data_IF_909281771836
#
_entry.id   IF_909281771836
#
_cell.length_a   1.000
_cell.length_b   1.000
_cell.length_c   1.000
_cell.angle_alpha   90.00
_cell.angle_beta   90.00
_cell.angle_gamma   90.00
#
_symmetry.space_group_name_H-M   'P 1'
#
loop_
_entity.id
_entity.type
_entity.pdbx_description
1 polymer ?
#
# COMPACT_ATOMS: atom_id res chain seq x y z
N UNK A 1 14.84 27.05 23.61
CA UNK A 1 14.14 25.92 24.10
C UNK A 1 12.94 26.13 23.80
N UNK A 2 12.29 27.00 22.05
CA UNK A 2 10.98 26.81 22.25
C UNK A 2 10.57 26.79 20.64
N UNK A 3 11.42 26.06 19.81
CA UNK A 3 11.56 26.20 18.11
C UNK A 3 11.03 25.17 17.68
N UNK A 4 11.33 23.69 18.73
CA UNK A 4 10.39 22.28 17.96
C UNK A 4 9.46 22.42 17.90
N UNK A 5 8.25 22.45 18.85
CA UNK A 5 6.91 22.36 18.84
C UNK A 5 6.34 23.00 17.02
N UNK A 6 6.83 24.30 16.98
CA UNK A 6 6.30 24.62 15.48
C UNK A 6 6.30 23.93 14.55
N UNK A 7 7.75 23.77 14.34
CA UNK A 7 8.26 22.92 13.18
C UNK A 7 7.16 21.40 13.46
N UNK A 8 6.79 20.75 14.22
CA UNK A 8 6.41 19.12 14.66
C UNK A 8 4.80 19.68 14.17
N UNK A 9 4.37 21.16 14.43
CA UNK A 9 2.78 21.08 14.10
C UNK A 9 2.39 21.67 12.43
N UNK A 10 3.85 22.19 11.91
CA UNK A 10 3.58 22.74 10.70
C UNK A 10 3.94 21.63 9.66
N UNK A 11 4.90 20.25 10.36
CA UNK A 11 4.64 19.11 8.93
C UNK A 11 3.34 18.68 9.25
N UNK A 12 3.03 18.01 10.25
CA UNK A 12 1.30 17.43 10.54
C UNK A 12 0.56 18.43 10.01
N UNK A 13 0.18 19.59 9.65
CA UNK A 13 -0.17 20.62 8.94
C UNK A 13 -0.15 20.79 7.91
N UNK A 14 0.68 20.41 7.26
CA UNK A 14 0.77 20.40 5.82
C UNK A 14 0.99 19.00 5.05
N UNK A 15 0.85 17.78 5.57
CA UNK A 15 -0.06 16.73 5.54
C UNK A 15 -1.03 16.50 5.68
N UNK A 16 -2.04 17.32 6.56
CA UNK A 16 -3.56 17.25 6.73
C UNK A 16 -3.95 18.64 5.57
N UNK A 17 -3.26 19.32 5.37
CA UNK A 17 -3.89 20.54 4.23
C UNK A 17 -3.83 19.99 2.72
N UNK A 18 -2.99 19.24 2.65
CA UNK A 18 -2.64 18.48 1.57
C UNK A 18 -4.02 17.98 0.90
N UNK A 19 -4.09 16.95 2.30
CA UNK A 19 -5.27 16.09 1.92
C UNK A 19 -6.73 17.10 2.47
N UNK A 20 -7.12 18.14 2.98
CA UNK A 20 -7.82 19.26 3.14
C UNK A 20 -7.73 19.90 1.65
N UNK A 21 -7.23 20.40 1.07
CA UNK A 21 -7.06 20.97 0.18
C UNK A 21 -7.71 20.37 -1.44
N UNK A 22 -7.71 19.10 -1.68
CA UNK A 22 -8.29 18.08 -2.15
C UNK A 22 -9.79 17.51 -2.23
N UNK A 23 -10.43 18.11 -1.19
CA UNK A 23 -11.90 17.69 -0.50
C UNK A 23 -12.70 19.09 -0.82
N UNK A 24 -12.20 20.31 -1.07
CA UNK A 24 -13.04 21.47 -0.99
C UNK A 24 -13.44 22.82 -2.49
N UNK A 25 -12.78 21.93 -3.47
CA UNK A 25 -13.55 22.74 -4.83
C UNK A 25 -14.60 21.82 -5.35
N UNK A 26 -15.47 22.24 -5.56
CA UNK A 26 -16.59 22.00 -6.63
C UNK A 26 -16.26 22.01 -7.54
N UNK A 27 -15.78 20.58 -8.26
CA UNK A 27 -15.09 20.50 -9.60
C UNK A 27 -16.92 20.41 -10.46
N UNK A 28 -17.19 21.41 -11.15
CA UNK A 28 -18.59 21.14 -11.87
C UNK A 28 -17.96 19.86 -13.51
N UNK A 29 -18.43 19.15 -12.74
CA UNK A 29 -18.13 18.18 -13.72
C UNK A 29 -18.96 18.40 -15.19
N UNK A 30 -18.22 18.39 -15.60
CA UNK A 30 -18.46 18.68 -17.47
C UNK A 30 -18.59 17.13 -17.75
N UNK A 31 -20.04 16.81 -18.27
CA UNK A 31 -20.05 15.48 -18.45
C UNK A 31 -19.65 15.42 -19.92
N UNK A 32 -18.29 14.85 -20.29
CA UNK A 32 -17.60 14.87 -21.69
C UNK A 32 -17.95 13.18 -21.96
N UNK A 33 -18.66 13.52 -22.94
CA UNK A 33 -19.20 12.77 -23.73
C UNK A 33 -17.72 12.11 -24.33
N UNK A 34 -17.31 10.91 -23.72
CA UNK A 34 -15.90 10.95 -24.16
C UNK A 34 -15.60 9.82 -25.32
N UNK A 35 -15.34 10.37 -25.97
CA UNK A 35 -15.16 8.97 -27.20
C UNK A 35 -13.91 7.53 -26.29
N UNK A 36 -14.43 6.43 -27.07
CA UNK A 36 -13.77 5.22 -26.67
C UNK A 36 -12.51 5.02 -26.33
N UNK A 37 -11.96 4.50 -25.22
CA UNK A 37 -10.51 4.34 -24.83
C UNK A 37 -10.13 3.35 -24.56
N UNK A 38 -8.96 2.78 -25.19
CA UNK A 38 -8.70 1.49 -25.02
C UNK A 38 -7.22 1.48 -23.63
N UNK A 39 -7.23 0.87 -22.56
CA UNK A 39 -6.29 0.72 -21.55
C UNK A 39 -5.78 -0.50 -21.66
N UNK A 40 -4.13 0.13 -21.62
CA UNK A 40 -3.33 -1.32 -21.26
C UNK A 40 -2.94 -1.72 -19.56
N UNK A 41 -3.35 -2.45 -19.55
CA UNK A 41 -3.20 -2.79 -18.29
C UNK A 41 -2.25 -3.96 -17.58
N UNK A 42 -2.35 -3.92 -16.29
CA UNK A 42 -1.16 -4.75 -15.85
C UNK A 42 -0.12 -5.95 -16.44
N UNK A 43 -0.93 -6.65 -16.93
CA UNK A 43 -0.93 -7.94 -17.43
C UNK A 43 -0.11 -7.73 -19.38
N UNK A 44 -0.73 -6.34 -19.61
CA UNK A 44 -0.20 -6.44 -20.85
C UNK A 44 -1.83 -6.36 -21.83
N UNK A 45 -2.88 -6.47 -21.32
CA UNK A 45 -4.32 -6.81 -22.26
C UNK A 45 -4.61 -5.27 -22.81
N UNK A 46 -5.49 -4.90 -23.45
CA UNK A 46 -6.21 -4.60 -24.12
C UNK A 46 -7.53 -4.08 -23.55
N UNK A 47 -7.50 -3.22 -23.13
CA UNK A 47 -9.46 -3.65 -22.56
C UNK A 47 -9.57 -2.24 -23.27
N UNK A 48 -10.71 -2.00 -23.90
CA UNK A 48 -11.32 -1.27 -24.73
C UNK A 48 -13.09 -0.36 -24.09
N UNK A 49 -12.82 0.63 -23.71
CA UNK A 49 -14.22 1.10 -22.78
C UNK A 49 -14.76 2.28 -23.24
N UNK A 50 -16.09 1.82 -23.97
CA UNK A 50 -16.69 2.59 -25.03
C UNK A 50 -17.21 4.21 -24.98
N UNK A 51 -17.73 4.18 -22.92
CA UNK A 51 -17.90 5.56 -22.73
C UNK A 51 -17.14 5.24 -21.12
N UNK A 52 -17.88 7.09 -20.59
CA UNK A 52 -17.06 7.24 -18.81
C UNK A 52 -17.58 5.63 -18.03
N UNK A 53 -17.08 4.94 -17.59
CA UNK A 53 -18.03 3.95 -16.38
C UNK A 53 -18.90 4.78 -15.38
N UNK A 54 -19.44 4.11 -15.17
CA UNK A 54 -20.60 4.83 -14.25
C UNK A 54 -20.78 3.92 -12.82
N UNK A 55 -20.62 2.90 -12.89
CA UNK A 55 -20.73 1.99 -11.71
C UNK A 55 -19.20 0.65 -11.90
N UNK A 56 -18.45 1.75 -10.98
CA UNK A 56 -17.22 1.04 -10.97
C UNK A 56 -17.27 -0.17 -9.95
N UNK A 57 -16.45 -0.83 -9.46
CA UNK A 57 -15.70 -1.35 -8.41
C UNK A 57 -14.21 -2.09 -8.88
N UNK A 58 -14.18 -1.61 -7.42
CA UNK A 58 -12.60 -2.32 -7.11
C UNK A 58 -12.45 -3.59 -6.10
N UNK A 59 -11.60 -4.43 -6.94
CA UNK A 59 -11.57 -6.05 -6.41
C UNK A 59 -10.71 -5.75 -5.17
N UNK A 60 -10.60 -4.75 -4.57
CA UNK A 60 -9.46 -4.80 -3.05
C UNK A 60 -9.68 -3.28 -2.44
N UNK A 61 -9.65 -3.36 -1.40
CA UNK A 61 -9.69 -1.81 -0.39
C UNK A 61 -8.45 -1.03 -1.06
N UNK A 62 -7.16 -1.30 -1.41
CA UNK A 62 -6.36 -0.64 -1.98
C UNK A 62 -6.57 0.37 -3.11
N UNK A 63 -7.30 -0.59 -4.39
CA UNK A 63 -8.20 -0.05 -5.48
C UNK A 63 -9.23 0.88 -5.30
N UNK A 64 -10.54 0.04 -4.26
CA UNK A 64 -11.04 1.37 -4.18
C UNK A 64 -10.64 2.43 -3.72
N UNK A 65 -9.68 2.39 -2.51
CA UNK A 65 -9.31 4.15 -1.76
C UNK A 65 -8.22 4.58 -3.20
N UNK A 66 -7.72 4.22 -4.45
CA UNK A 66 -7.47 5.01 -5.14
C UNK A 66 -8.37 5.56 -6.19
N UNK A 67 -9.55 4.72 -6.41
CA UNK A 67 -10.73 4.94 -7.16
C UNK A 67 -11.49 6.24 -6.23
N UNK A 68 -11.71 6.34 -5.05
CA UNK A 68 -11.94 7.53 -3.84
C UNK A 68 -10.92 8.37 -4.10
N UNK A 69 -9.78 8.16 -4.26
CA UNK A 69 -8.82 9.43 -4.44
C UNK A 69 -8.95 10.29 -5.24
N UNK A 70 -9.37 9.84 -6.00
CA UNK A 70 -9.37 10.39 -7.72
C UNK A 70 -11.00 11.05 -7.86
N UNK A 71 -12.24 10.77 -7.14
CA UNK A 71 -13.40 11.20 -7.38
C UNK A 71 -14.41 10.22 -8.20
N UNK A 72 -13.45 9.16 -8.82
CA UNK A 72 -14.17 7.73 -9.32
C UNK A 72 -14.79 6.90 -8.37
N UNK A 73 -16.11 7.35 -7.99
CA UNK A 73 -16.72 6.41 -6.50
C UNK A 73 -16.88 4.93 -7.16
N UNK A 74 -16.55 3.82 -6.15
CA UNK A 74 -17.23 2.75 -6.71
C UNK A 74 -18.59 2.62 -6.11
N UNK A 75 -19.53 1.68 -6.90
CA UNK A 75 -20.47 1.60 -6.37
C UNK A 75 -20.71 0.27 -5.28
N UNK A 76 -19.73 -0.41 -4.68
CA UNK A 76 -19.68 -1.11 -3.73
C UNK A 76 -17.79 -1.64 -3.61
N UNK A 77 -17.96 -1.92 -2.48
CA UNK A 77 -16.04 -2.53 -1.88
C UNK A 77 -15.86 -3.77 -1.47
N UNK A 78 -14.73 -4.30 -0.90
CA UNK A 78 -14.99 -5.41 -0.31
C UNK A 78 -15.27 -5.27 1.02
N UNK A 79 -15.38 -6.33 1.76
CA UNK A 79 -15.67 -6.61 3.10
C UNK A 79 -14.56 -5.84 4.14
N UNK A 80 -15.18 -5.48 5.35
CA UNK A 80 -14.05 -5.19 5.84
C UNK A 80 -13.59 -3.83 5.47
N UNK A 81 -13.74 -3.30 4.41
CA UNK A 81 -13.24 -1.56 3.91
C UNK A 81 -13.81 -0.40 5.13
N UNK A 82 -12.90 0.20 5.48
CA UNK A 82 -13.58 1.16 6.78
C UNK A 82 -12.81 2.53 6.15
N UNK A 83 -12.24 2.59 4.89
CA UNK A 83 -11.78 4.33 4.56
C UNK A 83 -11.74 4.18 2.89
N UNK A 84 -12.42 5.20 2.58
CA UNK A 84 -12.73 6.43 3.44
C UNK A 84 -13.53 6.32 3.77
N UNK A 85 -14.80 7.06 5.02
CA UNK A 85 -15.64 6.45 5.73
C UNK A 85 -16.42 6.29 4.93
N UNK A 86 -17.10 7.19 4.06
CA UNK A 86 -18.31 6.91 3.35
C UNK A 86 -17.98 5.30 2.68
N UNK A 87 -16.86 4.81 2.23
CA UNK A 87 -16.72 3.65 2.28
C UNK A 87 -17.71 2.31 2.75
N UNK A 88 -17.90 2.41 4.09
CA UNK A 88 -18.34 1.89 5.05
C UNK A 88 -19.85 1.89 5.16
N UNK A 89 -20.69 2.49 4.37
CA UNK A 89 -22.23 2.69 4.11
C UNK A 89 -22.27 1.40 2.64
N UNK A 90 -21.28 1.18 1.88
CA UNK A 90 -21.77 0.97 0.43
C UNK A 90 -22.08 -0.54 0.50
N UNK A 91 -22.82 -1.83 -0.50
CA UNK A 91 -22.68 -2.36 -0.71
C UNK A 91 -21.52 -3.16 -0.87
N UNK A 92 -21.42 -4.62 -0.02
CA UNK A 92 -20.04 -5.68 -0.48
C UNK A 92 -20.18 -6.70 -1.15
N UNK A 93 -19.56 -7.19 -1.36
CA UNK A 93 -19.37 -8.38 -2.10
C UNK A 93 -18.46 -9.71 -1.65
N UNK A 94 -18.10 -9.73 -0.45
CA UNK A 94 -16.85 -10.53 0.02
C UNK A 94 -15.36 -10.26 0.23
N UNK A 95 -14.51 -10.99 -0.25
CA UNK A 95 -13.29 -10.24 0.11
C UNK A 95 -12.88 -10.02 -1.25
N UNK A 96 -11.54 -9.75 -1.38
CA UNK A 96 -10.29 -9.51 -2.82
C UNK A 96 -9.69 -10.70 -2.47
N UNK A 97 -9.67 -11.69 -1.72
CA UNK A 97 -9.18 -13.31 -2.00
C UNK A 97 -10.60 -14.09 -2.50
N UNK A 98 -11.65 -14.11 -1.81
CA UNK A 98 -13.02 -14.65 -1.93
C UNK A 98 -14.21 -13.89 -2.08
N UNK A 99 -14.18 -13.54 -3.57
CA UNK A 99 -15.11 -12.78 -3.88
C UNK A 99 -16.38 -13.74 -3.88
N UNK A 100 -17.71 -12.77 -3.63
CA UNK A 100 -18.92 -13.16 -3.86
C UNK A 100 -19.21 -12.81 -5.25
N UNK A 101 -19.17 -13.65 -6.57
CA UNK A 101 -19.68 -13.06 -7.52
C UNK A 101 -21.16 -12.48 -8.33
N UNK A 102 -21.98 -13.16 -7.20
CA UNK A 102 -23.66 -12.96 -7.61
C UNK A 102 -23.89 -11.72 -6.89
N UNK A 103 -23.20 -11.38 -5.86
CA UNK A 103 -23.19 -10.35 -4.85
C UNK A 103 -22.63 -9.03 -6.04
N UNK A 104 -22.01 -9.40 -6.46
CA UNK A 104 -20.78 -8.95 -7.33
C UNK A 104 -21.53 -8.40 -8.87
N UNK A 105 -22.31 -9.33 -9.18
CA UNK A 105 -22.96 -9.24 -10.32
C UNK A 105 -24.08 -8.22 -10.27
N UNK A 106 -24.84 -8.47 -9.26
CA UNK A 106 -25.75 -7.53 -8.84
C UNK A 106 -25.54 -6.19 -8.61
N UNK A 107 -24.60 -5.98 -8.02
CA UNK A 107 -23.86 -4.18 -8.06
C UNK A 107 -24.16 -3.77 -9.65
N UNK A 108 -24.48 -4.48 -10.82
CA UNK A 108 -24.47 -4.32 -12.49
C UNK A 108 -22.92 -3.39 -12.76
N UNK A 109 -21.85 -3.74 -12.38
CA UNK A 109 -20.76 -3.17 -12.75
C UNK A 109 -20.53 -2.49 -14.15
N UNK A 110 -20.14 -1.59 -14.86
CA UNK A 110 -19.89 -1.25 -15.94
C UNK A 110 -18.41 -1.19 -16.34
N UNK A 111 -17.24 -1.43 -14.83
CA UNK A 111 -16.33 -1.23 -14.84
C UNK A 111 -16.13 -1.88 -13.48
N UNK A 112 -14.89 -2.82 -13.48
CA UNK A 112 -14.18 -4.09 -12.85
C UNK A 112 -12.72 -3.95 -12.83
N UNK A 113 -12.24 -3.01 -11.62
CA UNK A 113 -10.29 -3.01 -11.34
C UNK A 113 -10.36 -4.31 -10.67
N UNK A 114 -9.49 -5.22 -11.14
CA UNK A 114 -9.07 -6.59 -10.45
C UNK A 114 -7.51 -6.60 -10.35
N UNK A 115 -7.42 -7.20 -8.54
CA UNK A 115 -5.98 -7.62 -8.33
C UNK A 115 -5.57 -8.50 -9.36
N UNK A 116 -4.26 -8.36 -10.17
CA UNK A 116 -4.06 -9.31 -10.69
C UNK A 116 -3.24 -10.37 -9.71
N UNK A 117 -2.45 -10.08 -8.81
CA UNK A 117 -2.24 -11.45 -7.90
C UNK A 117 -3.25 -12.00 -7.33
N UNK A 118 -4.49 -11.64 -6.83
CA UNK A 118 -5.66 -12.05 -6.11
C UNK A 118 -6.75 -12.94 -7.31
N UNK A 119 -6.88 -11.75 -8.49
CA UNK A 119 -7.87 -12.36 -9.44
C UNK A 119 -7.65 -12.82 -10.20
N UNK A 120 -6.45 -12.74 -11.11
CA UNK A 120 -6.15 -13.16 -12.64
C UNK A 120 -6.53 -14.82 -12.78
N UNK A 121 -7.00 -16.00 -11.78
CA UNK A 121 -7.25 -16.92 -11.70
C UNK A 121 -9.01 -16.92 -12.04
N UNK A 122 -9.58 -15.54 -11.59
CA UNK A 122 -10.90 -15.85 -12.41
C UNK A 122 -11.35 -14.93 -13.26
N UNK A 123 -10.45 -14.28 -13.75
CA UNK A 123 -10.70 -13.56 -15.03
C UNK A 123 -11.63 -13.50 -15.98
N UNK A 124 -12.11 -15.12 -16.42
CA UNK A 124 -12.99 -15.17 -17.15
C UNK A 124 -14.15 -14.83 -16.70
N UNK A 125 -14.51 -15.31 -15.42
CA UNK A 125 -15.67 -14.89 -14.87
C UNK A 125 -15.78 -13.13 -14.32
N UNK A 126 -15.02 -12.47 -14.32
CA UNK A 126 -14.76 -11.01 -14.22
C UNK A 126 -15.19 -10.91 -15.50
N UNK A 127 -14.72 -11.05 -16.27
CA UNK A 127 -14.92 -10.39 -17.64
C UNK A 127 -16.47 -10.91 -18.35
N UNK A 128 -17.35 -11.92 -17.70
CA UNK A 128 -18.65 -11.97 -18.12
C UNK A 128 -19.46 -11.05 -17.34
N UNK A 129 -19.12 -10.50 -16.27
CA UNK A 129 -19.78 -9.09 -15.63
C UNK A 129 -19.71 -7.72 -16.67
N UNK A 130 -18.23 -7.60 -16.69
CA UNK A 130 -18.24 -6.31 -16.99
C UNK A 130 -16.86 -6.25 -17.15
N UNK A 131 -16.64 -5.24 -18.35
CA UNK A 131 -15.22 -5.58 -18.44
C UNK A 131 -13.87 -4.93 -17.45
N UNK A 132 -12.90 -5.63 -17.45
CA UNK A 132 -12.08 -5.86 -16.06
C UNK A 132 -11.01 -5.11 -16.05
N UNK A 133 -10.16 -4.51 -16.02
CA UNK A 133 -8.88 -3.92 -15.77
C UNK A 133 -8.09 -4.54 -14.76
N UNK A 134 -7.12 -5.30 -15.05
CA UNK A 134 -6.18 -5.82 -13.57
C UNK A 134 -5.16 -4.46 -13.52
N UNK A 135 -4.74 -4.43 -12.40
CA UNK A 135 -3.33 -3.50 -11.75
C UNK A 135 -2.64 -4.36 -10.35
N UNK A 136 -2.01 -4.06 -10.04
CA UNK A 136 -1.29 -4.31 -9.31
C UNK A 136 -0.01 -2.89 -8.55
N UNK A 137 -0.01 -3.46 -7.37
CA UNK A 137 1.39 -2.62 -6.24
C UNK A 137 2.01 -3.59 -5.71
N UNK A 138 2.73 -3.71 -6.20
CA UNK A 138 4.04 -4.22 -5.38
C UNK A 138 4.69 -3.41 -4.49
N UNK A 139 5.25 -1.99 -4.76
CA UNK A 139 6.14 -1.24 -4.30
C UNK A 139 4.92 -0.03 -4.14
N UNK A 140 5.08 0.63 -3.15
CA UNK A 140 4.70 2.63 -3.30
C UNK A 140 5.00 2.98 -4.34
N UNK A 141 6.39 2.96 -5.28
CA UNK A 141 6.01 3.82 -6.86
C UNK A 141 5.25 3.36 -7.89
N UNK A 142 4.70 1.67 -7.39
CA UNK A 142 3.76 1.90 -8.55
C UNK A 142 2.05 2.46 -8.01
N UNK A 143 2.14 2.45 -6.93
CA UNK A 143 0.76 3.71 -6.81
C UNK A 143 0.43 5.03 -7.76
N UNK A 144 1.42 5.73 -7.77
CA UNK A 144 1.27 6.87 -9.12
C UNK A 144 1.14 6.49 -10.14
N UNK A 145 1.40 5.23 -10.66
CA UNK A 145 1.20 4.41 -11.94
C UNK A 145 -0.85 3.98 -12.17
N UNK A 146 -0.53 3.24 -11.22
CA UNK A 146 -2.10 3.03 -11.06
C UNK A 146 -3.19 3.71 -11.06
N UNK A 147 -2.50 5.01 -9.24
CA UNK A 147 -3.50 6.26 -9.91
C UNK A 147 -3.56 6.77 -11.41
N UNK A 148 -2.75 6.97 -12.11
CA UNK A 148 -2.99 7.32 -13.81
C UNK A 148 -3.80 6.18 -14.08
N UNK A 149 -3.26 4.99 -14.44
CA UNK A 149 -4.02 4.64 -15.06
C UNK A 149 -5.39 4.33 -15.36
N UNK A 150 -5.76 4.35 -13.57
CA UNK A 150 -7.58 4.78 -12.92
C UNK A 150 -7.95 6.00 -13.77
N UNK A 151 -7.41 6.99 -13.37
CA UNK A 151 -7.99 8.43 -14.05
C UNK A 151 -8.02 7.92 -15.67
N UNK A 152 -6.88 7.49 -16.21
CA UNK A 152 -7.39 7.11 -17.72
C UNK A 152 -8.96 6.20 -18.09
N UNK A 153 -8.95 5.09 -17.09
CA UNK A 153 -10.05 4.23 -17.37
C UNK A 153 -11.26 5.11 -16.89
N UNK A 154 -11.37 5.60 -15.95
CA UNK A 154 -12.85 6.11 -15.43
C UNK A 154 -12.92 7.98 -15.74
N UNK A 155 -11.86 8.13 -16.43
CA UNK A 155 -12.08 9.64 -17.13
C UNK A 155 -12.27 10.70 -16.22
N UNK A 156 -11.14 10.51 -15.25
CA UNK A 156 -10.57 10.92 -14.31
C UNK A 156 -8.89 11.83 -14.25
N UNK A 157 -8.93 11.97 -15.57
CA UNK A 157 -7.32 11.98 -15.92
C UNK A 157 -6.62 13.37 -14.87
N UNK A 158 -7.99 14.43 -15.18
CA UNK A 158 -7.38 15.61 -14.15
C UNK A 158 -6.78 15.23 -13.01
N UNK A 159 -7.46 14.90 -12.06
CA UNK A 159 -7.32 14.40 -10.79
C UNK A 159 -6.61 13.55 -10.47
N UNK A 160 -6.48 12.51 -11.24
CA UNK A 160 -5.07 11.22 -11.05
C UNK A 160 -4.04 11.66 -11.52
N UNK A 161 -3.79 12.86 -12.79
CA UNK A 161 -2.66 13.27 -12.79
C UNK A 161 -1.94 13.83 -11.45
N UNK A 162 -2.82 15.19 -10.83
CA UNK A 162 -2.56 15.99 -10.46
C UNK A 162 -1.90 15.34 -9.01
N UNK A 163 -2.51 13.80 -8.27
CA UNK A 163 -2.75 13.30 -7.27
C UNK A 163 -1.47 12.64 -7.40
N UNK A 164 -1.46 11.75 -8.58
CA UNK A 164 0.25 11.45 -9.06
C UNK A 164 1.18 11.47 -9.07
N UNK A 165 1.22 13.18 -9.57
CA UNK A 165 2.46 14.20 -8.93
C UNK A 165 2.83 14.24 -8.19
N UNK A 166 2.05 14.19 -6.77
CA UNK A 166 1.94 14.71 -5.66
C UNK A 166 2.53 13.28 -5.02
N UNK A 167 2.53 12.52 -5.52
CA UNK A 167 2.83 11.22 -5.15
C UNK A 167 4.25 10.59 -5.14
N UNK A 168 4.71 10.97 -6.47
CA UNK A 168 5.76 11.13 -7.33
C UNK A 168 6.60 12.17 -6.52
N UNK A 169 6.33 13.28 -6.35
CA UNK A 169 6.93 14.25 -5.39
C UNK A 169 7.28 13.55 -4.17
N UNK A 170 6.69 13.27 -3.21
CA UNK A 170 6.49 12.51 -1.66
C UNK A 170 7.66 11.21 -1.87
N UNK A 171 7.45 10.51 -2.82
CA UNK A 171 8.35 9.31 -2.91
C UNK A 171 9.62 9.91 -3.51
N UNK A 172 10.19 11.22 -3.93
CA UNK A 172 11.51 11.77 -4.31
C UNK A 172 12.39 12.24 -3.25
N UNK A 173 11.08 12.65 -2.13
CA UNK A 173 11.61 13.91 -1.01
C UNK A 173 11.65 12.67 -0.22
N UNK A 174 11.46 11.55 0.14
CA UNK A 174 11.84 10.52 0.57
C UNK A 174 13.02 9.81 0.69
N UNK A 175 13.28 9.18 -0.72
CA UNK A 175 14.49 8.70 -1.44
C UNK A 175 15.39 9.87 -0.95
N UNK A 176 15.41 11.40 -1.38
CA UNK A 176 16.49 12.00 -0.98
C UNK A 176 16.74 12.62 0.87
N UNK A 177 15.56 12.54 1.49
CA UNK A 177 16.30 12.53 2.79
C UNK A 177 17.06 11.00 3.03
N UNK A 178 16.56 9.75 2.79
CA UNK A 178 17.38 8.21 2.69
C UNK A 178 18.62 8.79 2.25
N UNK A 179 19.27 9.41 1.10
CA UNK A 179 20.37 9.29 0.56
C UNK A 179 21.23 10.10 1.43
N UNK A 180 20.64 11.28 2.68
CA UNK A 180 21.43 11.74 2.87
C UNK A 180 21.85 10.93 4.48
N UNK A 181 21.23 9.85 4.39
CA UNK A 181 21.56 9.02 5.44
C UNK A 181 22.35 7.50 5.34
N UNK A 182 22.19 7.42 4.45
CA UNK A 182 22.72 6.43 3.29
C UNK A 182 23.75 5.48 3.58
N UNK A 183 24.57 5.96 4.02
CA UNK A 183 26.46 5.80 4.93
C UNK A 183 26.06 5.34 6.00
N UNK A 184 25.55 5.68 7.12
CA UNK A 184 24.85 5.14 8.19
C UNK A 184 23.55 4.94 8.22
N UNK A 185 22.76 4.41 7.36
CA UNK A 185 21.46 3.87 7.48
C UNK A 185 21.34 2.71 8.24
N UNK A 186 20.18 2.34 8.57
CA UNK A 186 20.08 1.54 9.86
C UNK A 186 19.84 0.15 8.54
N UNK A 187 20.30 -1.07 9.73
CA UNK A 187 19.92 -2.80 9.12
C UNK A 187 18.57 -2.74 9.22
N UNK A 188 17.73 -3.36 8.37
CA UNK A 188 16.12 -3.86 9.38
C UNK A 188 16.08 -5.30 8.76
N UNK A 189 14.47 -5.73 9.64
CA UNK A 189 14.31 -7.05 8.96
C UNK A 189 12.89 -6.68 9.08
N UNK A 190 12.41 -7.34 8.23
CA UNK A 190 10.86 -7.45 7.55
C UNK A 190 10.04 -8.37 8.27
N UNK A 191 9.27 -9.32 8.49
CA UNK A 191 8.35 -10.09 9.24
C UNK A 191 6.91 -9.95 9.30
N UNK A 192 6.48 -10.88 7.81
CA UNK A 192 5.21 -10.82 7.73
C UNK A 192 4.31 -12.46 8.31
N UNK A 193 3.35 -12.28 8.73
CA UNK A 193 2.56 -14.00 8.80
C UNK A 193 3.05 -14.15 10.58
N UNK A 194 3.45 -15.27 11.05
CA UNK A 194 3.79 -15.70 12.66
C UNK A 194 5.30 -15.69 12.58
N UNK A 195 5.48 -16.54 13.68
CA UNK A 195 7.20 -16.78 13.83
C UNK A 195 7.07 -18.12 13.95
N UNK A 196 5.72 -18.77 13.45
CA UNK A 196 5.90 -20.54 13.56
C UNK A 196 5.99 -20.81 11.67
N UNK A 197 5.33 -19.41 11.09
CA UNK A 197 5.31 -19.07 9.68
C UNK A 197 6.07 -17.67 8.75
N UNK A 198 6.98 -17.45 9.33
CA UNK A 198 7.63 -16.18 9.04
C UNK A 198 7.91 -16.05 7.72
N UNK A 199 7.37 -14.53 6.78
CA UNK A 199 7.71 -14.35 5.35
C UNK A 199 8.90 -13.35 5.95
N UNK A 200 9.52 -13.36 5.26
CA UNK A 200 10.68 -12.39 5.87
C UNK A 200 10.62 -11.25 4.16
N UNK A 201 10.14 -10.63 4.09
CA UNK A 201 10.03 -9.27 3.21
C UNK A 201 11.43 -8.34 3.16
N UNK A 202 11.36 -8.34 1.64
CA UNK A 202 12.78 -7.94 0.99
C UNK A 202 12.21 -6.41 0.48
N UNK A 203 13.38 -5.75 -0.08
CA UNK A 203 13.23 -3.99 -0.74
C UNK A 203 12.42 -4.15 -1.72
N UNK A 204 12.06 -5.28 -2.58
CA UNK A 204 10.77 -5.54 -3.25
C UNK A 204 9.08 -5.51 -3.29
N UNK A 205 8.96 -5.97 -1.80
CA UNK A 205 7.83 -5.72 -1.42
C UNK A 205 7.10 -4.24 -1.08
N UNK A 206 6.04 -3.84 -0.84
CA UNK A 206 5.58 -2.51 -0.51
C UNK A 206 6.09 -1.88 0.81
N UNK A 207 6.40 -2.51 1.97
CA UNK A 207 6.99 -2.21 3.20
C UNK A 207 8.34 -1.58 2.99
N UNK A 208 9.15 -3.00 2.15
CA UNK A 208 10.55 -2.79 1.60
C UNK A 208 10.31 -1.93 0.91
N UNK A 209 10.17 -1.52 -0.34
CA UNK A 209 10.22 -0.65 -0.97
C UNK A 209 10.28 0.81 -0.43
N UNK A 210 9.54 1.22 0.93
CA UNK A 210 9.63 2.46 1.69
C UNK A 210 10.55 2.38 2.86
N UNK A 211 10.87 1.49 3.45
CA UNK A 211 12.32 1.19 4.20
C UNK A 211 13.55 1.89 3.38
N UNK A 212 13.97 1.07 2.00
CA UNK A 212 14.89 1.18 1.44
C UNK A 212 14.81 2.84 0.93
N UNK A 213 13.75 3.36 0.59
CA UNK A 213 13.84 5.12 0.22
C UNK A 213 13.83 5.88 1.70
N UNK A 214 13.58 5.25 2.63
CA UNK A 214 14.51 5.88 3.75
C UNK A 214 15.22 5.79 4.13
N UNK A 215 16.71 4.57 3.29
CA UNK A 215 17.54 4.77 3.68
C UNK A 215 18.27 3.54 4.49
N UNK A 216 17.55 2.79 5.13
CA UNK A 216 17.67 1.54 5.30
C UNK A 216 18.33 0.47 4.57
N UNK A 217 19.06 -0.48 4.73
CA UNK A 217 19.47 -2.10 4.26
C UNK A 217 18.67 -3.06 4.85
N UNK A 218 18.11 -3.81 4.06
CA UNK A 218 17.15 -4.62 4.58
C UNK A 218 17.87 -6.16 4.56
N UNK A 219 18.13 -6.90 5.37
CA UNK A 219 19.12 -8.02 5.57
C UNK A 219 19.07 -9.14 4.25
N UNK A 220 17.31 -9.50 4.28
CA UNK A 220 16.40 -9.95 3.51
C UNK A 220 16.89 -10.08 2.04
N UNK A 221 17.60 -9.33 1.34
CA UNK A 221 18.07 -8.87 0.36
C UNK A 221 19.06 -9.71 -0.23
N UNK A 222 19.12 -10.16 -1.47
CA UNK A 222 19.98 -10.98 -1.49
C UNK A 222 19.81 -12.45 -1.56
N UNK A 223 18.73 -12.55 -0.66
CA UNK A 223 17.84 -13.86 -0.82
C UNK A 223 17.27 -14.27 -1.67
N UNK A 224 17.59 -15.68 -2.35
CA UNK A 224 16.05 -15.56 -3.14
C UNK A 224 14.67 -15.63 -2.75
N UNK A 225 13.86 -15.78 -3.43
CA UNK A 225 12.44 -15.70 -3.44
C UNK A 225 12.16 -17.03 -2.90
N UNK A 226 11.04 -17.40 -1.80
CA UNK A 226 10.39 -17.92 -1.09
C UNK A 226 9.15 -18.06 -0.87
N UNK A 227 8.23 -19.10 -0.76
CA UNK A 227 6.58 -19.44 -0.69
C UNK A 227 6.02 -18.15 -2.37
N UNK A 228 5.01 -18.45 -2.05
CA UNK A 228 3.57 -18.13 -2.77
C UNK A 228 3.69 -16.79 -3.71
N UNK A 229 4.46 -15.70 -3.15
CA UNK A 229 4.56 -14.50 -3.51
C UNK A 229 5.58 -13.89 -3.81
N UNK A 230 6.08 -13.18 -4.20
CA UNK A 230 7.09 -12.22 -5.06
C UNK A 230 7.93 -11.52 -3.79
N UNK A 231 8.98 -11.34 -3.71
CA UNK A 231 9.45 -10.21 -3.01
C UNK A 231 9.93 -10.93 -1.47
N UNK A 232 9.40 -12.34 -1.09
CA UNK A 232 9.97 -12.36 0.37
C UNK A 232 10.81 -13.85 0.32
N UNK A 233 11.72 -13.79 1.30
CA UNK A 233 12.81 -14.98 1.61
C UNK A 233 12.35 -15.66 2.65
N UNK A 234 13.45 -16.17 3.07
CA UNK A 234 13.63 -17.48 3.91
C UNK A 234 14.36 -17.61 4.15
N UNK A 235 14.95 -16.94 5.91
CA UNK A 235 16.29 -16.71 6.65
C UNK A 235 16.30 -17.68 7.51
N UNK A 236 17.26 -18.42 7.61
CA UNK A 236 17.73 -19.10 9.52
C UNK A 236 17.55 -18.00 10.00
N UNK A 237 17.33 -18.84 11.67
CA UNK A 237 17.44 -17.64 12.99
C UNK A 237 19.31 -17.39 12.93
N UNK A 238 20.12 -18.29 12.35
CA UNK A 238 21.25 -18.08 12.61
C UNK A 238 21.81 -17.07 11.60
N UNK A 239 21.32 -16.55 10.66
CA UNK A 239 21.59 -15.91 9.60
C UNK A 239 21.35 -14.46 10.23
N UNK A 240 20.14 -14.26 10.97
CA UNK A 240 18.97 -13.29 11.59
C UNK A 240 20.22 -13.08 12.86
N UNK A 241 20.39 -13.94 13.40
CA UNK A 241 21.39 -13.70 14.64
C UNK A 241 23.10 -13.61 14.08
N UNK A 242 23.60 -13.67 12.74
CA UNK A 242 24.57 -13.24 12.41
C UNK A 242 24.49 -11.75 12.12
N UNK A 243 23.65 -11.46 11.49
CA UNK A 243 23.14 -10.19 10.72
C UNK A 243 22.99 -9.11 11.89
N UNK A 244 22.25 -9.36 13.03
CA UNK A 244 21.78 -8.61 14.16
C UNK A 244 21.25 -7.00 13.18
N UNK A 245 19.84 -7.22 12.96
CA UNK A 245 19.51 -6.03 12.40
C UNK A 245 19.19 -4.96 13.39
N UNK A 246 19.42 -3.83 13.68
CA UNK A 246 19.25 -2.31 14.40
C UNK A 246 17.59 -2.39 14.46
N UNK A 247 16.43 -2.67 13.33
CA UNK A 247 15.34 -2.32 13.75
C UNK A 247 14.51 -3.81 12.72
N UNK A 248 13.50 -4.18 13.46
CA UNK A 248 12.40 -5.50 13.01
C UNK A 248 11.39 -4.79 13.04
N UNK A 249 10.69 -5.21 12.00
CA UNK A 249 8.90 -4.62 11.63
C UNK A 249 8.34 -5.81 11.34
N UNK A 250 7.44 -6.02 12.01
CA UNK A 250 6.76 -6.92 11.95
C UNK A 250 5.39 -6.50 11.58
N UNK A 251 4.56 -7.61 11.33
CA UNK A 251 3.16 -7.54 10.70
C UNK A 251 2.57 -8.72 10.59
N UNK A 252 2.08 -8.95 12.55
CA UNK A 252 0.76 -10.32 12.45
C UNK A 252 0.22 -10.74 11.69
N UNK A 253 -0.13 -11.50 11.41
CA UNK A 253 -1.27 -12.61 10.39
C UNK A 253 -1.57 -13.74 11.14
N UNK A 254 -3.01 -13.80 11.68
CA UNK A 254 -3.10 -15.49 11.57
C UNK A 254 -2.97 -15.68 13.03
N UNK A 255 -1.74 -14.49 13.77
CA UNK A 255 -2.16 -14.68 15.07
C UNK A 255 -2.86 -14.02 16.08
N UNK A 256 -3.53 -14.01 17.88
CA UNK A 256 -3.87 -13.33 18.43
C UNK A 256 -2.92 -12.70 18.65
N UNK A 257 -1.76 -13.06 18.99
CA UNK A 257 -0.45 -12.39 19.82
C UNK A 257 0.10 -11.35 18.99
N UNK A 258 0.60 -10.50 18.99
CA UNK A 258 1.32 -9.50 18.06
C UNK A 258 2.97 -10.40 18.16
N UNK A 259 3.98 -10.59 16.73
CA UNK A 259 4.98 -10.81 17.33
C UNK A 259 6.27 -10.58 18.28
N UNK A 260 5.71 -9.59 18.22
CA UNK A 260 6.96 -9.08 19.04
C UNK A 260 6.92 -8.67 20.85
N UNK A 261 5.74 -9.45 21.25
CA UNK A 261 5.06 -10.07 22.74
C UNK A 261 5.77 -11.67 22.89
N UNK A 262 5.20 -12.43 21.73
CA UNK A 262 6.08 -14.05 21.47
C UNK A 262 7.87 -13.76 21.70
N UNK A 263 8.29 -12.94 20.83
CA UNK A 263 9.96 -12.94 20.60
C UNK A 263 10.13 -12.40 21.73
N UNK A 264 10.23 -11.39 22.82
CA UNK A 264 10.40 -10.77 24.07
C UNK A 264 10.71 -12.21 24.98
N UNK A 265 9.86 -13.24 24.57
CA UNK A 265 9.49 -14.44 25.28
C UNK A 265 10.90 -15.26 24.87
N UNK A 266 11.57 -15.48 24.35
CA UNK A 266 12.33 -16.09 23.34
C UNK A 266 13.57 -15.69 23.59
N UNK A 267 15.17 -16.53 24.20
CA UNK A 267 16.08 -16.21 24.31
C UNK A 267 16.73 -16.00 22.82
N UNK A 268 16.27 -16.02 21.68
CA UNK A 268 17.06 -16.31 20.45
C UNK A 268 16.99 -14.25 20.13
N UNK A 269 15.46 -14.11 19.99
CA UNK A 269 15.07 -12.91 19.53
C UNK A 269 15.25 -11.76 20.61
N UNK A 270 15.05 -12.25 21.78
CA UNK A 270 15.27 -11.39 23.08
C UNK A 270 16.97 -10.58 23.12
N UNK A 271 17.50 -11.38 22.26
CA UNK A 271 19.06 -11.30 22.62
C UNK A 271 19.78 -9.95 21.78
N UNK A 272 18.66 -10.38 20.48
CA UNK A 272 19.49 -9.53 19.35
C UNK A 272 19.32 -7.73 19.71
N UNK A 273 19.91 -6.80 19.25
CA UNK A 273 20.22 -5.53 19.21
C UNK A 273 19.06 -4.55 19.38
N UNK A 274 18.42 -4.64 18.41
CA UNK A 274 16.70 -4.51 17.81
C UNK A 274 16.39 -4.45 19.26
N UNK A 275 15.89 -5.94 20.03
CA UNK A 275 15.16 -5.82 21.34
C UNK A 275 15.82 -4.89 22.29
N UNK A 276 17.20 -5.19 22.13
CA UNK A 276 17.63 -4.44 23.42
C UNK A 276 18.11 -3.08 23.53
N UNK A 277 17.38 -2.76 22.35
CA UNK A 277 16.98 -0.89 22.08
C UNK A 277 15.95 -0.59 21.65
N UNK A 278 15.07 -1.46 22.00
CA UNK A 278 13.56 -1.07 21.83
C UNK A 278 13.30 -0.77 20.03
N UNK A 279 13.66 -1.31 19.44
CA UNK A 279 13.17 -1.10 17.89
C UNK A 279 12.83 -2.28 17.45
N UNK A 280 11.99 -2.73 17.87
CA UNK A 280 10.97 -3.60 17.79
C UNK A 280 9.72 -3.65 17.65
N UNK A 281 8.99 -2.79 16.33
CA UNK A 281 7.37 -2.65 15.96
C UNK A 281 6.74 -3.50 15.72
N UNK A 282 5.68 -4.06 15.86
CA UNK A 282 4.51 -4.29 15.34
C UNK A 282 3.99 -2.93 14.48
N UNK A 283 3.26 -3.39 13.16
CA UNK A 283 3.14 -2.36 11.71
C UNK A 283 1.60 -3.07 11.46
N UNK A 284 0.61 -2.22 11.48
CA UNK A 284 -0.87 -2.08 11.37
C UNK A 284 -0.97 -2.73 9.64
N UNK A 285 -1.39 -3.95 9.56
CA UNK A 285 -1.36 -5.13 8.85
C UNK A 285 -2.28 -4.30 7.25
N UNK A 286 -2.79 -3.66 7.94
CA UNK A 286 -4.27 -2.95 6.44
C UNK A 286 -2.96 -1.65 5.99
N UNK A 287 -2.07 -1.07 6.78
CA UNK A 287 -1.81 0.05 6.54
C UNK A 287 -0.47 -0.48 5.69
N UNK A 288 0.44 -1.27 6.00
CA UNK A 288 1.26 -1.44 5.45
C UNK A 288 1.79 -3.04 4.40
N UNK A 289 0.39 -4.03 4.15
CA UNK A 289 0.75 -4.99 3.94
C UNK A 289 -0.71 -5.71 2.72
N UNK A 290 -1.88 -5.26 3.52
CA UNK A 290 -2.87 -5.55 2.41
C UNK A 290 -3.72 -4.28 2.17
N UNK A 291 -3.26 -3.25 2.24
CA UNK A 291 -3.76 -2.00 1.70
C UNK A 291 -2.52 -0.99 0.60
N UNK A 292 -1.86 -1.84 0.02
CA UNK A 292 -1.16 -1.09 -0.74
C UNK A 292 -1.48 0.38 -1.58
N UNK A 293 -1.49 1.28 -1.18
CA UNK A 293 -2.51 2.20 -2.12
C UNK A 293 -1.91 3.30 -2.04
N UNK A 294 -3.17 4.80 -1.15
CA UNK A 294 -2.88 5.78 -1.61
C UNK A 294 -2.39 6.06 -0.01
N UNK A 295 -2.40 5.45 1.19
CA UNK A 295 -2.18 6.01 2.00
C UNK A 295 -0.43 5.37 2.34
N UNK A 296 0.24 5.02 1.06
CA UNK A 296 1.81 4.88 1.54
C UNK A 296 2.18 6.33 2.17
N UNK A 297 1.61 7.49 2.10
CA UNK A 297 2.29 8.34 2.61
C UNK A 297 2.15 8.99 3.99
N UNK A 298 1.23 8.23 4.63
CA UNK A 298 0.59 7.49 6.25
C UNK A 298 1.96 7.02 6.49
N UNK A 299 1.79 5.61 5.88
CA UNK A 299 2.79 4.55 6.28
C UNK A 299 4.50 4.95 6.19
N UNK A 300 4.45 5.78 5.00
CA UNK A 300 6.24 6.06 5.11
C UNK A 300 6.25 7.49 6.24
N UNK A 301 5.57 8.20 6.75
CA UNK A 301 5.66 9.03 7.43
C UNK A 301 5.75 8.55 8.79
N UNK A 302 5.31 7.30 9.67
CA UNK A 302 4.81 6.50 10.61
C UNK A 302 6.86 5.98 10.07
N UNK A 303 6.91 5.41 9.13
CA UNK A 303 9.01 5.12 9.28
C UNK A 303 9.61 5.74 9.47
N UNK A 304 9.52 7.14 8.85
CA UNK A 304 10.32 8.35 8.83
C UNK A 304 10.25 8.54 10.45
N UNK A 305 9.61 8.78 11.14
CA UNK A 305 9.27 8.88 12.43
C UNK A 305 9.82 8.13 13.71
N UNK A 306 9.70 7.02 12.94
CA UNK A 306 10.74 5.68 13.97
C UNK A 306 12.32 5.80 13.53
N UNK A 307 12.86 5.75 12.30
CA UNK A 307 14.29 6.50 11.92
C UNK A 307 14.82 7.33 12.60
N UNK A 308 14.28 8.71 12.40
CA UNK A 308 14.77 10.19 12.24
C UNK A 308 13.70 10.92 13.39
N UNK A 309 13.03 10.36 14.33
CA UNK A 309 12.35 11.41 15.16
C UNK A 309 12.88 10.86 16.58
N UNK A 310 13.74 10.02 16.38
CA UNK A 310 14.23 9.92 18.06
C UNK A 310 15.62 10.37 18.07
N UNK A 311 16.24 11.76 17.39
CA UNK A 311 17.25 12.43 17.11
C UNK A 311 17.20 13.75 17.46
N UNK A 312 15.53 14.29 17.70
CA UNK A 312 15.20 15.81 17.50
C UNK A 312 14.63 15.86 19.15
N UNK A 313 15.44 15.39 20.40
CA UNK A 313 15.29 15.88 21.45
C UNK A 313 16.17 16.48 22.13
#
# INVERSE_FOLDING_TARGET
>A
MFRSSAMRRMALTVVVLIMLAALGLPFAGAQQGGEARTIVDFVGRQVTLEAPPQRIVGMSASISEMLFAIGAKPVGVTAGMDFPPEAASLPTFGTGYQPDLEALAALEPDLIVANAQLNMGILDKLEAIAPTIMVMTLKASDVPHNVRLLGQATWHDTEAEYLARAYDGYLNMAAQIGALHAENGPSILIIVGTLDQPNYGKSETYLGDMVKRLGATNIADGEADAGPFPGYAQLSIEAIVDADPDYIFTVTRGAPTPMPESMASDPIWSSLSAFKNGHVYELDNRLFVESPGPRFVEAMAQLAEIFYGQGMN
#
